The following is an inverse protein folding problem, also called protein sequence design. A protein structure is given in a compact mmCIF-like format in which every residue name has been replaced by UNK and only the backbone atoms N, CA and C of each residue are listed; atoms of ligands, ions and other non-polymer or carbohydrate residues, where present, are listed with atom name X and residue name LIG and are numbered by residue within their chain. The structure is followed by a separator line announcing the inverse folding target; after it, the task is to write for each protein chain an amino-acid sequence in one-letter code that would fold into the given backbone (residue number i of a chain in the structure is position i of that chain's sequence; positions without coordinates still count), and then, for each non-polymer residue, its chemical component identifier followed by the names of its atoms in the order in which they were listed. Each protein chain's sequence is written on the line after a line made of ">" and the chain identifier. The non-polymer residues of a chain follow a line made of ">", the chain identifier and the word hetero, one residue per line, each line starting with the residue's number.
data_IF_157119926873
#
_entry.id   IF_157119926873
#
_cell.length_a   1.000
_cell.length_b   1.000
_cell.length_c   1.000
_cell.angle_alpha   90.00
_cell.angle_beta   90.00
_cell.angle_gamma   90.00
#
_symmetry.space_group_name_H-M   'P 1'
#
loop_
_entity.id
_entity.type
_entity.pdbx_description
1 polymer ?
#
# COMPACT_ATOMS: atom_id res chain seq x y z
N UNK A 1 -28.06 33.75 27.88
CA UNK A 1 -28.43 33.94 26.42
C UNK A 1 -27.10 33.02 26.46
N UNK A 2 -27.58 31.26 26.40
CA UNK A 2 -26.49 30.92 25.69
C UNK A 2 -26.49 30.57 23.79
N UNK A 3 -25.32 30.60 23.37
CA UNK A 3 -25.37 30.80 21.77
C UNK A 3 -25.16 28.99 21.49
N UNK A 4 -25.90 28.34 21.12
CA UNK A 4 -25.86 26.96 20.75
C UNK A 4 -24.90 27.06 19.72
N UNK A 5 -23.34 27.02 19.40
CA UNK A 5 -22.98 26.77 18.23
C UNK A 5 -23.29 24.88 17.48
N UNK A 6 -24.42 25.07 16.73
CA UNK A 6 -24.45 24.21 15.77
C UNK A 6 -23.23 23.37 15.00
N UNK A 7 -22.83 22.44 15.39
CA UNK A 7 -21.98 21.72 14.44
C UNK A 7 -22.17 21.84 13.43
N UNK A 8 -21.37 21.61 12.19
CA UNK A 8 -21.65 21.51 10.73
C UNK A 8 -22.15 20.34 10.91
N UNK A 9 -23.30 19.96 10.10
CA UNK A 9 -23.96 18.50 9.29
C UNK A 9 -23.46 18.14 8.47
N UNK A 10 -22.36 17.17 8.64
CA UNK A 10 -21.92 16.40 7.60
C UNK A 10 -23.07 16.44 6.12
N UNK A 11 -22.97 16.84 5.25
CA UNK A 11 -24.12 16.55 3.94
C UNK A 11 -23.95 14.63 3.85
N UNK A 12 -24.65 14.18 4.18
CA UNK A 12 -24.69 12.46 4.05
C UNK A 12 -25.20 12.80 2.17
N UNK A 13 -23.56 11.62 2.12
CA UNK A 13 -23.40 11.76 0.41
C UNK A 13 -24.97 10.85 -0.27
N UNK A 14 -25.16 11.51 -0.94
CA UNK A 14 -26.54 10.83 -1.46
C UNK A 14 -26.36 9.04 -2.03
N UNK A 15 -27.64 8.75 -1.58
CA UNK A 15 -28.10 6.97 -2.13
C UNK A 15 -27.16 6.83 -3.33
N UNK A 16 -27.15 7.57 -4.55
CA UNK A 16 -26.92 7.96 -6.20
C UNK A 16 -25.15 7.94 -6.06
N UNK A 17 -24.66 8.42 -5.12
CA UNK A 17 -23.32 8.43 -4.88
C UNK A 17 -22.64 7.11 -4.41
N UNK A 18 -23.22 7.15 -3.07
CA UNK A 18 -22.62 5.70 -2.63
C UNK A 18 -22.96 4.69 -3.56
N UNK A 19 -23.98 4.17 -4.23
CA UNK A 19 -24.09 3.11 -5.01
C UNK A 19 -23.19 3.54 -6.28
N UNK A 20 -23.07 4.31 -6.75
CA UNK A 20 -21.74 4.70 -7.68
C UNK A 20 -20.01 4.29 -7.07
N UNK A 21 -19.92 4.58 -6.09
CA UNK A 21 -18.49 4.17 -5.40
C UNK A 21 -18.54 3.14 -5.34
N UNK A 22 -19.82 2.16 -4.41
CA UNK A 22 -19.59 0.88 -4.21
C UNK A 22 -19.34 0.25 -5.73
N UNK A 23 -20.09 0.80 -6.45
CA UNK A 23 -19.63 0.04 -7.92
C UNK A 23 -18.36 0.05 -8.59
N UNK A 24 -17.19 1.29 -8.13
CA UNK A 24 -15.97 1.56 -8.79
C UNK A 24 -15.27 0.87 -8.10
N UNK A 25 -15.96 0.49 -6.42
CA UNK A 25 -14.81 -0.37 -5.86
C UNK A 25 -14.92 -1.79 -5.93
N UNK A 26 -16.10 -2.16 -6.07
CA UNK A 26 -15.69 -3.62 -6.56
C UNK A 26 -15.38 -3.56 -8.01
N UNK A 27 -15.07 -2.73 -9.17
CA UNK A 27 -14.52 -2.84 -10.61
C UNK A 27 -13.05 -3.07 -10.05
N UNK A 28 -12.91 -1.98 -8.89
CA UNK A 28 -10.93 -1.64 -9.01
C UNK A 28 -10.87 -3.52 -8.25
N UNK A 29 -11.39 -3.46 -7.09
CA UNK A 29 -11.55 -5.27 -6.27
C UNK A 29 -10.95 -6.39 -7.75
N UNK A 30 -12.29 -6.00 -8.37
CA UNK A 30 -11.67 -6.88 -9.32
C UNK A 30 -10.71 -7.08 -10.66
N UNK A 31 -10.78 -6.05 -10.89
CA UNK A 31 -9.09 -5.40 -11.28
C UNK A 31 -8.10 -5.96 -10.72
N UNK A 32 -7.74 -5.84 -9.41
CA UNK A 32 -6.87 -6.45 -8.70
C UNK A 32 -6.83 -7.78 -8.89
N UNK A 33 -7.67 -8.41 -8.91
CA UNK A 33 -7.95 -10.12 -8.91
C UNK A 33 -7.43 -10.48 -10.14
N UNK A 34 -7.99 -9.66 -11.22
CA UNK A 34 -7.42 -10.08 -12.57
C UNK A 34 -5.96 -10.30 -12.69
N UNK A 35 -5.92 -8.49 -12.34
CA UNK A 35 -4.10 -8.64 -12.53
C UNK A 35 -3.11 -9.40 -11.70
N UNK A 36 -3.66 -9.74 -10.85
CA UNK A 36 -3.01 -10.93 -9.89
C UNK A 36 -3.12 -12.08 -10.16
N UNK A 37 -3.98 -12.68 -11.01
CA UNK A 37 -3.90 -13.89 -11.50
C UNK A 37 -3.76 -14.48 -12.81
N UNK A 38 -3.58 -13.36 -13.86
CA UNK A 38 -3.75 -13.28 -15.18
C UNK A 38 -2.33 -12.35 -15.46
N UNK A 39 -2.12 -11.28 -15.06
CA UNK A 39 -1.00 -10.17 -15.23
C UNK A 39 -1.79 -9.05 -15.73
N UNK A 40 -1.27 -7.99 -16.22
CA UNK A 40 -1.58 -6.69 -16.67
C UNK A 40 -2.33 -6.94 -18.14
N UNK A 41 -0.93 -7.19 -18.66
CA UNK A 41 -1.24 -7.26 -20.56
C UNK A 41 -2.71 -8.41 -20.71
N UNK A 42 -2.79 -9.45 -20.01
CA UNK A 42 -3.89 -10.40 -20.41
C UNK A 42 -5.46 -9.90 -19.96
N UNK A 43 -5.43 -9.12 -18.89
CA UNK A 43 -6.61 -7.73 -18.59
C UNK A 43 -7.07 -7.16 -19.42
N UNK A 44 -8.47 -7.67 -19.88
CA UNK A 44 -8.89 -6.99 -20.67
C UNK A 44 -10.30 -6.16 -19.76
N UNK A 45 -10.80 -5.04 -20.92
CA UNK A 45 -12.34 -4.19 -20.40
C UNK A 45 -13.24 -5.10 -20.56
N UNK A 46 -13.06 -5.88 -21.72
CA UNK A 46 -14.66 -7.01 -21.81
C UNK A 46 -14.46 -8.33 -20.67
N UNK A 47 -13.65 -8.50 -20.29
CA UNK A 47 -13.34 -9.60 -19.31
C UNK A 47 -13.31 -9.45 -18.06
N UNK A 48 -13.14 -7.91 -17.42
CA UNK A 48 -13.62 -7.23 -16.12
C UNK A 48 -14.94 -7.05 -16.21
N UNK A 49 -15.30 -6.31 -16.96
CA UNK A 49 -16.94 -6.16 -17.02
C UNK A 49 -17.58 -7.38 -17.31
N UNK A 50 -17.15 -8.84 -17.41
CA UNK A 50 -18.19 -9.83 -17.46
C UNK A 50 -17.73 -10.00 -16.07
N UNK A 51 -16.74 -10.40 -15.32
CA UNK A 51 -16.36 -10.60 -13.92
C UNK A 51 -16.82 -9.36 -12.99
N UNK A 52 -17.34 -8.70 -13.29
CA UNK A 52 -18.22 -7.76 -12.60
C UNK A 52 -19.15 -7.90 -12.72
N UNK A 53 -19.83 -8.78 -13.71
CA UNK A 53 -21.31 -8.62 -14.11
C UNK A 53 -22.01 -6.93 -14.65
N UNK A 54 -21.01 -6.57 -15.31
CA UNK A 54 -21.83 -5.31 -15.61
C UNK A 54 -21.63 -5.37 -17.02
N UNK A 55 -22.19 -4.45 -17.95
CA UNK A 55 -22.52 -3.74 -19.32
C UNK A 55 -20.80 -3.55 -19.32
N UNK A 56 -20.41 -3.59 -20.63
CA UNK A 56 -19.52 -2.84 -21.07
C UNK A 56 -19.28 -1.59 -21.14
N UNK A 57 -20.34 -0.90 -21.45
CA UNK A 57 -21.09 0.94 -21.72
C UNK A 57 -20.88 1.26 -20.05
N UNK A 58 -21.51 0.45 -19.00
CA UNK A 58 -21.57 1.05 -17.22
C UNK A 58 -20.12 0.91 -17.13
N UNK A 59 -19.10 -0.09 -17.92
CA UNK A 59 -17.84 -0.14 -17.09
C UNK A 59 -16.74 1.30 -17.78
N UNK A 60 -17.53 1.47 -18.63
CA UNK A 60 -16.70 2.66 -19.34
C UNK A 60 -16.65 4.08 -18.86
N UNK A 61 -18.36 4.32 -18.58
CA UNK A 61 -18.52 5.29 -17.77
C UNK A 61 -17.82 5.61 -16.31
N UNK A 62 -17.68 4.53 -15.86
CA UNK A 62 -16.72 4.08 -14.21
C UNK A 62 -15.18 5.09 -14.69
N UNK A 63 -14.61 4.27 -15.37
CA UNK A 63 -13.21 4.33 -15.63
C UNK A 63 -13.23 4.14 -17.84
N UNK A 64 -12.35 5.19 -18.21
CA UNK A 64 -12.07 5.74 -19.48
C UNK A 64 -11.61 4.53 -20.04
N UNK A 65 -10.34 3.63 -19.74
CA UNK A 65 -9.67 3.24 -20.12
C UNK A 65 -8.82 1.88 -18.98
N UNK A 66 -8.41 0.98 -19.14
CA UNK A 66 -7.40 0.46 -18.95
C UNK A 66 -6.42 0.67 -17.86
N UNK A 67 -5.92 1.64 -18.67
CA UNK A 67 -4.76 2.50 -17.59
C UNK A 67 -5.59 3.07 -16.36
N UNK A 68 -6.16 3.67 -16.26
CA UNK A 68 -6.96 4.20 -15.67
C UNK A 68 -7.68 3.80 -14.45
N UNK A 69 -8.29 2.51 -14.87
CA UNK A 69 -8.47 1.30 -13.41
C UNK A 69 -7.18 0.98 -13.05
N UNK A 70 -5.86 1.06 -13.51
CA UNK A 70 -4.33 0.47 -13.12
C UNK A 70 -4.07 1.70 -12.32
N UNK A 71 -4.60 2.46 -12.63
CA UNK A 71 -3.76 3.56 -11.91
C UNK A 71 -4.94 3.97 -10.87
N UNK A 72 -5.85 3.54 -10.88
CA UNK A 72 -7.10 3.50 -9.30
C UNK A 72 -6.71 2.97 -8.78
N UNK A 73 -6.34 1.42 -8.97
CA UNK A 73 -6.34 0.14 -8.08
C UNK A 73 -4.98 0.83 -7.22
N UNK A 74 -4.14 1.17 -8.02
CA UNK A 74 -2.49 1.22 -7.56
C UNK A 74 -2.57 2.18 -6.55
N UNK A 75 -3.51 3.46 -6.26
CA UNK A 75 -3.79 4.38 -5.46
C UNK A 75 -4.47 3.64 -4.79
N UNK A 76 -5.84 3.00 -4.87
CA UNK A 76 -6.44 2.70 -3.68
C UNK A 76 -5.26 1.22 -2.61
N UNK A 77 -4.49 0.68 -3.87
CA UNK A 77 -3.43 0.23 -2.87
C UNK A 77 -2.73 0.54 -1.73
N UNK A 78 -2.12 2.04 -2.08
CA UNK A 78 -0.87 3.01 -1.60
C UNK A 78 -2.07 2.99 -0.28
N UNK A 79 -3.61 3.44 -0.23
CA UNK A 79 -4.51 4.38 0.73
C UNK A 79 -4.53 3.19 1.11
N UNK A 80 -5.27 2.19 1.38
CA UNK A 80 -4.92 0.46 2.29
C UNK A 80 -4.07 0.32 3.01
N UNK A 81 -2.90 0.53 2.22
CA UNK A 81 -1.23 0.37 3.32
C UNK A 81 -1.50 1.58 3.91
N UNK A 82 -1.09 2.46 3.57
CA UNK A 82 -1.40 3.32 4.85
C UNK A 82 -2.39 3.90 6.04
N UNK A 83 -3.91 3.04 5.82
CA UNK A 83 -5.12 3.30 6.50
C UNK A 83 -4.48 1.82 7.71
N UNK A 84 -3.46 0.97 6.98
CA UNK A 84 -2.79 -0.63 7.65
C UNK A 84 -1.98 0.38 8.97
N UNK A 85 -1.13 1.03 8.53
CA UNK A 85 -0.04 1.44 9.31
C UNK A 85 -0.63 2.05 10.40
N UNK A 86 -1.43 2.94 9.77
CA UNK A 86 -2.17 3.82 11.31
C UNK A 86 -2.96 2.91 11.87
N UNK A 87 -3.59 1.53 11.79
CA UNK A 87 -4.75 0.85 12.30
C UNK A 87 -3.31 0.20 13.57
N UNK A 88 -1.88 0.35 13.37
CA UNK A 88 -0.94 -0.56 14.10
C UNK A 88 -1.13 0.39 15.72
N UNK A 89 -1.55 0.09 16.21
CA UNK A 89 -1.39 0.22 17.94
C UNK A 89 -0.29 1.97 18.10
N UNK A 90 -0.75 2.55 18.50
CA UNK A 90 -0.15 3.91 18.67
C UNK A 90 0.45 4.32 20.02
N UNK A 91 0.08 3.10 21.30
CA UNK A 91 0.81 3.32 21.86
C UNK A 91 2.12 2.36 22.23
N UNK A 92 2.14 1.96 21.49
CA UNK A 92 3.49 1.04 21.51
C UNK A 92 4.86 1.65 21.03
N UNK A 93 6.16 1.41 22.02
CA UNK A 93 7.30 2.10 21.20
C UNK A 93 7.52 2.09 20.05
N UNK A 94 7.66 3.28 19.44
CA UNK A 94 7.75 3.60 18.29
C UNK A 94 8.97 2.63 17.27
N UNK A 95 10.00 1.84 17.67
CA UNK A 95 11.10 1.04 17.49
C UNK A 95 10.07 0.06 17.10
N UNK A 96 9.28 -0.73 18.20
CA UNK A 96 8.36 -1.69 17.89
C UNK A 96 7.07 -1.43 17.17
N UNK A 97 6.44 -0.35 17.15
CA UNK A 97 5.85 -0.20 15.86
C UNK A 97 6.27 -0.17 14.61
N UNK A 98 7.32 0.64 14.21
CA UNK A 98 8.12 0.08 13.23
C UNK A 98 8.47 -1.05 12.57
N UNK A 99 8.35 -1.96 13.71
CA UNK A 99 9.06 -3.61 13.51
C UNK A 99 7.48 -4.06 13.19
N UNK A 100 6.19 -4.16 13.80
CA UNK A 100 5.15 -4.71 13.37
C UNK A 100 4.89 -4.15 11.72
N UNK A 101 4.64 -2.44 11.46
CA UNK A 101 4.73 -2.34 10.06
C UNK A 101 5.14 -3.01 8.99
N UNK A 102 6.89 -3.21 9.61
CA UNK A 102 7.58 -3.83 8.26
C UNK A 102 7.06 -5.33 8.15
N UNK A 103 6.98 -6.07 9.54
CA UNK A 103 6.40 -7.54 9.66
C UNK A 103 4.91 -7.92 8.75
N UNK A 104 4.15 -6.83 9.08
CA UNK A 104 2.41 -6.45 8.38
C UNK A 104 2.59 -6.31 6.68
N UNK A 105 3.91 -5.16 6.25
CA UNK A 105 4.25 -5.14 5.17
C UNK A 105 4.66 -6.73 3.77
N UNK A 106 5.18 -7.26 4.91
CA UNK A 106 6.15 -8.72 4.25
C UNK A 106 4.63 -9.61 4.13
N UNK A 107 3.93 -9.91 5.61
CA UNK A 107 3.05 -10.60 5.56
C UNK A 107 2.05 -10.35 4.19
N UNK A 108 1.07 -8.97 4.00
CA UNK A 108 0.82 -8.64 3.26
C UNK A 108 1.45 -9.09 1.58
N UNK A 109 2.64 -8.63 1.68
CA UNK A 109 3.54 -8.94 0.09
C UNK A 109 3.25 -10.34 -0.21
N UNK A 110 3.10 -11.34 0.98
CA UNK A 110 3.34 -12.78 0.14
C UNK A 110 1.68 -13.12 0.22
N UNK A 111 0.49 -12.40 0.83
CA UNK A 111 -0.67 -12.73 0.82
C UNK A 111 -1.19 -13.47 -0.65
N UNK A 112 -2.54 -13.89 -0.86
CA UNK A 112 -2.52 -14.49 -2.02
C UNK A 112 -3.10 -13.25 -3.03
N UNK A 113 -3.49 -12.42 -2.40
CA UNK A 113 -4.10 -10.97 -3.56
C UNK A 113 -3.28 -9.75 -3.62
N UNK A 114 -2.20 -9.41 -2.30
CA UNK A 114 -1.80 -8.18 -3.09
C UNK A 114 -0.07 -8.18 -4.12
N UNK A 115 0.19 -9.72 -3.52
CA UNK A 115 1.51 -9.75 -4.32
C UNK A 115 1.64 -9.41 -5.66
N UNK A 116 0.45 -9.49 -6.59
CA UNK A 116 0.70 -9.93 -8.06
C UNK A 116 1.04 -8.27 -8.57
N UNK A 117 0.35 -7.39 -8.00
CA UNK A 117 0.67 -5.95 -8.29
C UNK A 117 1.42 -5.24 -7.88
N UNK A 118 2.06 -5.55 -6.66
CA UNK A 118 3.55 -5.42 -6.43
C UNK A 118 4.66 -6.08 -7.04
N UNK A 119 4.62 -7.22 -7.80
CA UNK A 119 5.06 -7.70 -9.23
C UNK A 119 5.51 -7.14 -10.41
N UNK A 120 4.05 -6.27 -10.34
CA UNK A 120 4.27 -5.84 -12.03
C UNK A 120 4.92 -3.99 -12.17
N UNK A 121 6.16 -4.50 -12.22
CA UNK A 121 6.65 -2.64 -12.02
C UNK A 121 6.94 -2.13 -13.33
N UNK A 122 6.05 -3.20 -14.89
CA UNK A 122 5.51 -2.89 -15.54
C UNK A 122 4.42 -1.87 -15.82
N UNK A 123 3.48 -2.10 -14.62
CA UNK A 123 2.13 -0.92 -14.20
C UNK A 123 2.59 0.13 -13.44
N UNK A 124 3.74 0.78 -12.77
CA UNK A 124 4.00 1.47 -12.44
C UNK A 124 4.60 2.48 -12.94
N UNK A 125 4.81 2.44 -14.39
CA UNK A 125 5.40 3.44 -15.49
C UNK A 125 4.50 4.48 -15.62
N UNK A 126 3.26 4.13 -15.81
CA UNK A 126 1.95 5.50 -16.05
C UNK A 126 1.44 5.72 -15.02
N UNK A 127 1.73 5.19 -13.66
CA UNK A 127 0.76 5.51 -12.23
C UNK A 127 2.09 6.34 -12.31
N UNK A 128 3.33 6.21 -12.01
CA UNK A 128 4.14 7.16 -11.38
C UNK A 128 4.23 8.39 -12.03
N UNK A 129 3.59 9.33 -13.03
CA UNK A 129 3.40 10.35 -13.13
C UNK A 129 2.26 10.92 -13.09
N UNK A 130 1.38 9.83 -12.89
CA UNK A 130 -0.29 10.81 -12.37
C UNK A 130 -0.01 11.20 -10.67
N UNK A 131 -0.97 12.40 -11.04
CA UNK A 131 -0.68 13.21 -9.77
C UNK A 131 -0.81 12.46 -7.89
N UNK A 132 -2.28 11.91 -8.50
CA UNK A 132 -2.78 11.06 -7.31
C UNK A 132 -1.65 9.66 -6.89
N UNK A 133 -1.47 9.27 -7.55
CA UNK A 133 -0.33 7.91 -6.99
C UNK A 133 0.75 8.68 -6.26
N UNK A 134 1.13 9.60 -7.07
CA UNK A 134 2.29 10.34 -6.31
C UNK A 134 1.94 10.71 -4.76
N UNK A 135 0.51 11.19 -4.64
CA UNK A 135 0.38 12.03 -3.33
C UNK A 135 0.07 10.54 -2.50
N UNK A 136 -0.85 9.72 -2.81
CA UNK A 136 -1.46 8.66 -2.18
C UNK A 136 -0.18 7.70 -1.69
N UNK A 137 0.99 7.37 -2.71
CA UNK A 137 2.06 6.96 -2.51
C UNK A 137 3.10 7.71 -1.32
N UNK A 138 3.17 9.10 -1.15
CA UNK A 138 3.95 9.86 -0.73
C UNK A 138 3.61 9.75 1.09
N UNK A 139 2.40 9.78 1.26
CA UNK A 139 1.72 9.88 2.22
C UNK A 139 1.66 8.68 3.34
N UNK A 140 2.01 7.35 2.27
CA UNK A 140 2.29 6.40 2.86
C UNK A 140 3.75 6.16 3.61
N UNK A 141 4.21 6.82 2.77
CA UNK A 141 6.01 6.80 3.03
C UNK A 141 6.56 7.77 4.12
N UNK A 142 5.25 9.06 3.99
CA UNK A 142 5.58 10.21 5.17
C UNK A 142 5.20 9.08 6.37
N UNK A 143 3.82 8.71 6.44
CA UNK A 143 3.29 8.31 8.00
C UNK A 143 4.76 7.14 8.49
N UNK A 144 5.64 5.82 7.28
CA UNK A 144 6.17 5.73 7.97
C UNK A 144 7.60 6.12 8.82
N UNK A 145 7.71 7.42 7.72
CA UNK A 145 8.96 7.91 8.14
C UNK A 145 8.62 8.87 9.65
N UNK A 146 7.12 9.43 9.83
CA UNK A 146 7.09 9.76 11.48
C UNK A 146 7.56 8.52 12.33
N UNK A 147 7.39 7.43 12.22
CA UNK A 147 7.27 6.76 13.35
C UNK A 147 8.77 6.66 13.15
N UNK A 148 9.57 6.29 12.43
CA UNK A 148 11.47 6.60 12.37
C UNK A 148 11.72 7.50 12.83
N UNK A 149 10.91 8.59 12.63
CA UNK A 149 11.38 9.97 13.48
C UNK A 149 11.15 9.89 15.29
N UNK A 150 10.02 9.65 15.54
CA UNK A 150 10.03 9.52 16.82
C UNK A 150 11.29 8.43 17.73
N UNK A 151 11.53 7.29 16.50
CA UNK A 151 12.06 5.92 17.45
C UNK A 151 13.52 6.81 17.19
N UNK A 152 13.91 7.61 16.28
CA UNK A 152 14.92 8.14 16.75
C UNK A 152 15.21 9.65 17.25
N UNK A 153 14.40 10.16 17.83
CA UNK A 153 13.95 10.74 19.22
C UNK A 153 14.20 9.93 20.43
N UNK A 154 13.75 8.79 20.53
CA UNK A 154 14.03 7.97 21.79
C UNK A 154 15.08 7.28 21.57
N UNK A 155 15.71 7.51 20.77
CA UNK A 155 17.38 6.92 20.58
C UNK A 155 17.33 5.09 20.17
N UNK A 156 16.63 5.04 19.80
CA UNK A 156 16.37 3.23 19.85
C UNK A 156 16.91 3.08 17.69
N UNK A 157 17.19 4.39 17.00
CA UNK A 157 17.31 4.52 15.59
C UNK A 157 18.83 5.44 15.93
N UNK A 158 19.15 5.39 14.95
CA UNK A 158 20.44 6.49 14.44
C UNK A 158 19.47 7.72 13.81
N UNK A 159 20.07 8.82 14.66
CA UNK A 159 19.58 9.82 13.72
C UNK A 159 19.84 10.77 12.86
N UNK A 160 21.32 10.18 12.57
CA UNK A 160 21.81 10.62 11.62
C UNK A 160 21.46 9.93 10.32
N UNK A 161 20.63 9.29 10.50
CA UNK A 161 19.91 8.84 9.14
C UNK A 161 18.58 9.62 8.30
N UNK A 162 18.59 10.31 7.31
CA UNK A 162 17.18 10.96 7.19
C UNK A 162 16.39 9.93 6.99
N UNK A 163 14.78 10.13 8.22
CA UNK A 163 13.64 9.07 8.43
C UNK A 163 13.00 8.90 7.25
N UNK A 164 12.56 9.33 6.19
CA UNK A 164 11.89 9.58 4.75
C UNK A 164 12.85 8.26 3.90
N UNK A 165 14.22 8.85 3.89
CA UNK A 165 15.26 7.62 3.29
C UNK A 165 14.85 6.49 3.54
N UNK A 166 14.94 5.80 5.07
CA UNK A 166 15.02 4.90 5.80
C UNK A 166 13.74 4.12 5.41
N UNK A 167 12.45 4.93 5.91
CA UNK A 167 11.35 4.54 5.28
C UNK A 167 10.95 4.37 3.81
N UNK A 168 11.62 4.74 2.74
CA UNK A 168 11.43 4.51 1.63
C UNK A 168 12.35 3.14 1.28
N UNK A 169 13.70 2.76 2.10
CA UNK A 169 14.64 1.78 1.88
C UNK A 169 13.33 0.62 2.56
N UNK A 170 12.79 0.87 3.81
CA UNK A 170 12.24 -0.34 4.02
C UNK A 170 11.26 -0.76 3.01
N UNK A 171 10.22 -0.34 2.55
CA UNK A 171 9.51 -0.38 1.86
C UNK A 171 9.94 -0.73 0.37
N UNK A 172 11.24 -0.70 -0.55
CA UNK A 172 11.69 -0.72 -1.50
C UNK A 172 12.49 -2.35 -1.26
N UNK A 173 12.38 -2.54 -0.10
CA UNK A 173 13.37 -3.97 0.09
C UNK A 173 12.14 -4.96 0.76
N UNK A 174 10.96 -4.69 0.89
CA UNK A 174 9.92 -5.32 1.16
C UNK A 174 8.96 -5.64 0.18
N UNK A 175 9.05 -4.71 -1.06
CA UNK A 175 8.41 -4.67 -2.32
C UNK A 175 9.39 -5.46 -3.56
N UNK A 176 10.58 -5.94 -3.02
CA UNK A 176 11.76 -6.30 -3.98
C UNK A 176 10.92 -7.83 -4.75
N UNK A 177 10.90 -7.63 -5.94
CA UNK A 177 10.24 -8.80 -6.79
C UNK A 177 11.52 -10.21 -6.93
N UNK A 178 12.49 -10.25 -6.45
CA UNK A 178 13.20 -11.49 -6.32
C UNK A 178 13.08 -12.07 -5.61
N UNK A 179 12.20 -12.04 -4.60
CA UNK A 179 11.49 -12.71 -3.25
C UNK A 179 10.70 -14.00 -3.91
N UNK A 180 10.35 -13.36 -5.13
CA UNK A 180 9.05 -14.85 -5.99
C UNK A 180 9.91 -15.58 -6.73
N UNK A 181 11.32 -15.40 -6.92
CA UNK A 181 12.23 -16.38 -7.76
C UNK A 181 12.69 -17.09 -6.46
N UNK A 182 13.06 -16.69 -5.42
CA UNK A 182 13.74 -17.46 -4.58
C UNK A 182 12.28 -18.86 -3.81
N UNK A 183 11.86 -18.17 -3.85
CA UNK A 183 10.11 -19.02 -3.16
C UNK A 183 10.07 -20.13 -4.43
N UNK A 184 9.56 -19.76 -5.57
CA UNK A 184 9.54 -20.42 -6.90
C UNK A 184 11.00 -21.63 -6.90
N UNK A 185 11.97 -21.18 -6.54
CA UNK A 185 13.17 -22.42 -6.43
C UNK A 185 13.17 -23.32 -4.86
N UNK A 186 12.31 -23.04 -3.97
CA UNK A 186 12.38 -23.16 -3.16
C UNK A 186 13.57 -23.15 -1.61
N UNK A 187 14.48 -21.97 -2.20
CA UNK A 187 15.38 -21.39 -1.46
C UNK A 187 14.92 -20.48 -0.31
N UNK A 188 14.09 -19.87 -0.61
CA UNK A 188 13.54 -19.77 0.81
C UNK A 188 11.98 -19.27 0.69
N UNK A 189 11.51 -19.32 1.88
CA UNK A 189 9.67 -19.04 2.23
C UNK A 189 9.69 -17.91 2.93
N UNK A 190 8.05 -17.33 3.08
CA UNK A 190 7.49 -15.78 2.96
C UNK A 190 8.35 -15.56 4.77
N UNK A 191 8.03 -16.88 5.71
CA UNK A 191 9.01 -16.66 6.42
C UNK A 191 9.99 -16.08 7.01
N UNK A 192 10.77 -17.04 6.07
CA UNK A 192 12.36 -16.87 6.44
C UNK A 192 12.45 -15.45 5.66
N UNK A 193 12.32 -14.67 4.81
CA UNK A 193 11.97 -13.71 4.12
C UNK A 193 12.08 -12.52 5.03
N UNK A 194 10.93 -12.37 6.19
CA UNK A 194 10.28 -11.97 6.96
C UNK A 194 11.24 -11.82 8.13
N UNK A 195 11.63 -12.59 8.48
CA UNK A 195 12.67 -12.79 9.75
C UNK A 195 13.74 -12.30 9.27
N UNK A 196 14.55 -12.41 7.96
CA UNK A 196 16.09 -11.74 7.47
C UNK A 196 15.46 -10.30 7.57
N UNK A 197 14.60 -10.40 6.32
CA UNK A 197 14.62 -8.56 6.48
C UNK A 197 14.40 -7.54 7.64
N UNK A 198 13.54 -8.23 8.24
CA UNK A 198 12.96 -7.32 10.35
C UNK A 198 14.86 -7.40 10.75
N UNK A 199 15.37 -8.59 11.02
CA UNK A 199 16.63 -8.60 11.34
C UNK A 199 17.39 -7.62 10.89
N UNK A 200 18.02 -7.92 9.28
CA UNK A 200 18.63 -7.04 8.76
C UNK A 200 18.35 -5.51 9.00
N UNK A 201 17.48 -5.09 8.81
CA UNK A 201 16.92 -3.76 8.77
C UNK A 201 16.99 -2.96 10.08
N UNK A 202 16.69 -3.87 11.27
CA UNK A 202 16.76 -3.11 12.34
C UNK A 202 18.42 -3.48 12.96
N UNK A 203 19.17 -4.37 12.55
CA UNK A 203 20.24 -4.27 13.39
C UNK A 203 20.94 -3.26 12.62
N UNK A 204 20.73 -3.20 11.32
CA UNK A 204 21.39 -1.98 10.14
C UNK A 204 20.83 -0.45 10.95
N UNK A 205 19.54 -0.31 11.22
CA UNK A 205 19.60 1.14 11.40
C UNK A 205 19.92 1.36 13.02
N UNK A 206 19.81 0.50 14.06
CA UNK A 206 20.49 0.73 15.39
C UNK A 206 21.58 1.37 15.55
N UNK A 207 21.44 2.42 16.77
CA UNK A 207 22.91 3.47 17.30
C UNK A 207 23.72 2.28 17.48
N UNK A 208 24.90 2.69 16.74
CA UNK A 208 26.12 1.60 16.93
C UNK A 208 26.38 2.65 18.39
N UNK A 209 26.61 1.36 19.30
CA UNK A 209 27.08 1.57 21.17
C UNK A 209 28.45 2.24 20.41
N UNK A 210 28.71 3.49 20.77
CA UNK A 210 30.26 4.39 20.51
C UNK A 210 31.10 4.11 21.86
N UNK A 211 31.94 3.15 21.33
CA UNK A 211 33.17 2.71 21.41
C UNK A 211 34.01 3.72 22.74
#
# INVERSE_FOLDING_TARGET
>A
MNAVVEAPVSNPMGLRERQRQQRERAILDAAFVLIAEEGYEAMTMDGLALRVGISKPTLYNHFPSKDDITVRTLIELNERTFNAIHAIDNTLPPAERLERVMRWMVNNRFSPTPSALLRARTLLKPAKSHPDYQRAAGRKIDAIADIVEAAQQMGDIDASMPPRLLAQMMFTVVCAPEYDDLIARGDANPKDIEETLVTMFFDGVRRSATK
#
